data_IF_395664742744
#
_entry.id   IF_395664742744
#
_cell.length_a   1.000
_cell.length_b   1.000
_cell.length_c   1.000
_cell.angle_alpha   90.00
_cell.angle_beta   90.00
_cell.angle_gamma   90.00
#
_symmetry.space_group_name_H-M   'P 1'
#
loop_
_entity.id
_entity.type
_entity.pdbx_description
1 polymer ?
#
# COMPACT_ATOMS: atom_id res chain seq x y z
N UNK A 1 -54.32 -1.64 -40.28
CA UNK A 1 -53.02 -0.89 -39.94
C UNK A 1 -52.27 -0.06 -38.98
N UNK A 2 -51.64 -0.45 -38.28
CA UNK A 2 -50.49 0.49 -38.16
C UNK A 2 -50.67 1.91 -37.81
N UNK A 3 -50.22 2.34 -36.41
CA UNK A 3 -48.93 2.26 -35.90
C UNK A 3 -48.85 2.05 -34.41
N UNK A 4 -47.81 1.45 -33.99
CA UNK A 4 -47.70 1.87 -32.31
C UNK A 4 -46.78 3.22 -32.37
N UNK A 5 -46.48 3.62 -31.64
CA UNK A 5 -45.41 4.55 -30.82
C UNK A 5 -44.85 4.49 -29.59
N UNK A 6 -43.39 3.70 -29.80
CA UNK A 6 -42.99 2.97 -28.21
C UNK A 6 -41.49 4.51 -28.23
N UNK A 7 -42.26 5.37 -27.90
CA UNK A 7 -41.44 6.59 -26.86
C UNK A 7 -40.22 6.02 -26.37
N UNK A 8 -39.25 5.68 -26.64
CA UNK A 8 -37.94 5.07 -26.20
C UNK A 8 -37.75 6.41 -24.74
N UNK A 9 -37.59 6.31 -23.72
CA UNK A 9 -36.82 6.65 -22.51
C UNK A 9 -35.46 6.69 -22.47
N UNK A 10 -34.86 7.20 -23.13
CA UNK A 10 -32.87 7.14 -22.75
C UNK A 10 -32.60 8.28 -21.37
N UNK A 11 -33.10 7.17 -20.30
CA UNK A 11 -32.47 7.94 -19.10
C UNK A 11 -31.03 7.49 -19.12
N UNK A 12 -30.13 8.66 -19.40
CA UNK A 12 -29.08 9.29 -18.96
C UNK A 12 -28.67 9.33 -17.67
N UNK A 13 -28.49 8.07 -17.35
CA UNK A 13 -28.27 7.46 -15.92
C UNK A 13 -26.43 7.81 -16.32
N UNK A 14 -26.15 8.93 -15.45
CA UNK A 14 -24.93 10.06 -15.28
C UNK A 14 -24.52 9.41 -13.81
N UNK A 15 -23.48 8.47 -13.78
CA UNK A 15 -22.56 7.21 -13.09
C UNK A 15 -21.57 8.83 -12.51
N UNK A 16 -21.55 9.14 -11.57
CA UNK A 16 -21.40 9.86 -10.82
C UNK A 16 -20.09 9.23 -9.95
N UNK A 17 -18.99 8.49 -10.92
CA UNK A 17 -17.60 8.24 -10.29
C UNK A 17 -17.13 8.94 -9.51
N UNK A 18 -17.03 7.98 -8.25
CA UNK A 18 -16.41 8.83 -6.64
C UNK A 18 -15.08 8.85 -7.13
N UNK A 19 -14.85 10.40 -7.39
CA UNK A 19 -13.57 10.68 -7.97
C UNK A 19 -12.43 10.50 -6.83
N UNK A 20 -11.56 9.51 -6.55
CA UNK A 20 -10.39 8.82 -5.82
C UNK A 20 -9.79 9.98 -5.30
N UNK A 21 -10.18 11.13 -4.24
CA UNK A 21 -9.26 11.75 -3.41
C UNK A 21 -8.36 11.05 -3.12
N UNK A 22 -7.06 11.52 -2.90
CA UNK A 22 -6.45 11.28 -2.24
C UNK A 22 -6.65 11.51 -0.44
N UNK A 23 -6.74 10.61 0.54
CA UNK A 23 -7.59 10.31 1.74
C UNK A 23 -6.81 10.39 2.67
N UNK A 24 -6.74 11.23 3.54
CA UNK A 24 -5.70 11.12 4.87
C UNK A 24 -6.62 10.58 5.75
N UNK A 25 -8.17 10.35 6.05
CA UNK A 25 -8.61 9.65 6.60
C UNK A 25 -8.32 8.10 6.54
N UNK A 26 -8.11 7.86 5.60
CA UNK A 26 -7.71 6.42 5.12
C UNK A 26 -6.33 6.28 5.20
N UNK A 27 -5.40 6.98 5.73
CA UNK A 27 -3.93 7.01 5.47
C UNK A 27 -3.99 6.80 7.08
N UNK A 28 -4.57 7.90 8.06
CA UNK A 28 -4.46 7.47 9.52
C UNK A 28 -5.24 6.26 9.85
N UNK A 29 -6.32 5.90 9.31
CA UNK A 29 -7.03 4.58 9.67
C UNK A 29 -5.81 3.27 9.69
N UNK A 30 -5.57 3.22 8.19
CA UNK A 30 -4.42 2.03 8.32
C UNK A 30 -3.10 2.10 9.20
N UNK A 31 -2.52 3.41 9.21
CA UNK A 31 -1.99 3.12 10.25
C UNK A 31 -2.11 2.56 11.54
N UNK A 32 -3.56 3.41 12.18
CA UNK A 32 -3.83 2.75 13.17
C UNK A 32 -3.99 0.90 13.21
N UNK A 33 -4.74 0.78 11.78
CA UNK A 33 -4.44 -0.85 11.74
C UNK A 33 -3.26 -1.43 12.03
N UNK A 34 -2.19 -1.06 11.25
CA UNK A 34 -0.79 -1.21 11.43
C UNK A 34 -0.43 -1.73 13.02
N UNK A 35 -0.59 -1.04 13.68
CA UNK A 35 -0.54 -0.73 15.31
C UNK A 35 -1.16 -2.09 15.74
N UNK A 36 -2.78 -2.11 15.23
CA UNK A 36 -3.12 -2.78 16.16
C UNK A 36 -3.01 -4.36 15.62
N UNK A 37 -2.52 -4.36 14.58
CA UNK A 37 -2.11 -5.88 13.36
C UNK A 37 -0.66 -5.91 14.70
N UNK A 38 0.33 -4.84 14.37
CA UNK A 38 1.74 -5.39 15.34
C UNK A 38 1.30 -5.62 16.23
N UNK A 39 0.47 -4.93 17.35
CA UNK A 39 0.44 -5.79 19.16
C UNK A 39 -0.11 -6.88 18.56
N UNK A 40 -0.96 -7.50 18.27
CA UNK A 40 -1.57 -8.81 18.03
C UNK A 40 -0.54 -9.72 17.26
N UNK A 41 -0.07 -9.51 16.77
CA UNK A 41 1.25 -10.25 15.60
C UNK A 41 2.51 -10.11 16.83
N UNK A 42 3.06 -9.10 17.75
CA UNK A 42 3.74 -9.36 18.53
C UNK A 42 3.74 -10.19 19.84
N UNK A 43 2.50 -10.28 20.15
CA UNK A 43 2.26 -10.84 21.71
C UNK A 43 1.73 -12.37 21.19
N UNK A 44 1.07 -12.89 20.18
CA UNK A 44 0.93 -13.89 19.56
C UNK A 44 1.99 -15.10 20.12
N UNK A 45 1.61 -16.17 20.62
CA UNK A 45 2.68 -17.41 20.98
C UNK A 45 2.64 -18.60 20.13
N UNK A 46 1.63 -18.28 19.19
CA UNK A 46 1.46 -19.11 17.97
C UNK A 46 1.97 -19.45 16.87
N UNK A 47 2.43 -20.70 16.45
CA UNK A 47 3.20 -20.57 15.58
C UNK A 47 2.58 -20.50 13.75
N UNK A 48 1.78 -20.42 13.98
CA UNK A 48 0.17 -20.18 12.88
C UNK A 48 -0.56 -18.96 13.34
N UNK A 49 -0.57 -18.24 11.68
CA UNK A 49 -1.34 -16.78 12.07
C UNK A 49 -3.24 -17.51 12.39
N UNK A 50 -3.84 -16.90 12.99
CA UNK A 50 -5.50 -17.26 13.05
C UNK A 50 -6.23 -16.80 11.69
N UNK A 51 -7.34 -17.86 11.25
CA UNK A 51 -7.89 -17.42 10.25
C UNK A 51 -8.19 -16.08 9.97
N UNK A 52 -8.66 -15.18 11.32
CA UNK A 52 -9.18 -14.16 11.42
C UNK A 52 -7.94 -12.79 10.85
N UNK A 53 -6.76 -13.06 11.83
CA UNK A 53 -5.27 -12.71 11.52
C UNK A 53 -4.69 -12.26 10.31
N UNK A 54 -5.15 -13.19 9.38
CA UNK A 54 -4.52 -13.71 8.27
C UNK A 54 -5.55 -12.77 7.53
N UNK A 55 -7.25 -12.71 7.45
CA UNK A 55 -7.88 -11.82 6.82
C UNK A 55 -7.67 -10.47 6.90
N UNK A 56 -7.11 -10.04 8.10
CA UNK A 56 -7.17 -8.22 8.46
C UNK A 56 -5.58 -8.08 7.74
N UNK A 57 -4.79 -9.09 8.06
CA UNK A 57 -3.22 -8.69 7.54
C UNK A 57 -3.34 -8.53 5.68
N UNK A 58 -4.41 -9.65 5.07
CA UNK A 58 -4.52 -9.63 3.51
C UNK A 58 -5.68 -7.58 3.51
N UNK A 59 -6.66 -7.89 4.49
CA UNK A 59 -7.12 -6.49 4.28
C UNK A 59 -6.32 -5.10 4.34
N UNK A 60 -5.47 -5.04 5.14
CA UNK A 60 -4.75 -4.00 5.39
C UNK A 60 -3.69 -3.83 4.28
N UNK A 61 -2.99 -5.35 3.39
CA UNK A 61 -2.19 -5.18 2.09
C UNK A 61 -3.21 -4.37 1.28
N UNK A 62 -4.35 -4.84 1.15
CA UNK A 62 -5.33 -4.38 -0.12
C UNK A 62 -5.51 -2.72 0.16
N UNK A 63 -5.41 -2.71 1.37
CA UNK A 63 -5.92 -1.28 1.53
C UNK A 63 -4.49 -0.18 1.26
N UNK A 64 -3.08 -0.80 1.56
CA UNK A 64 -1.93 -0.25 1.17
C UNK A 64 -2.03 0.08 -0.32
N UNK A 65 -2.28 -0.99 -1.33
CA UNK A 65 -2.64 -0.72 -2.61
C UNK A 65 -3.53 -0.11 -3.17
N UNK A 66 -4.45 0.12 -2.38
CA UNK A 66 -5.65 1.62 -2.98
C UNK A 66 -4.94 2.59 -2.07
N UNK A 67 -4.34 2.94 -1.37
CA UNK A 67 -3.56 4.15 -0.96
C UNK A 67 -2.19 4.64 -1.82
N UNK A 68 -1.74 3.42 -2.65
CA UNK A 68 -0.71 3.59 -3.74
C UNK A 68 -1.06 4.57 -4.57
N UNK A 69 -2.66 4.22 -5.07
CA UNK A 69 -3.17 5.04 -6.18
C UNK A 69 -4.42 5.88 -5.60
N UNK A 70 -3.90 6.71 -4.22
CA UNK A 70 -5.14 7.43 -3.97
C UNK A 70 -5.35 8.53 -4.40
N UNK A 71 -4.03 9.04 -5.02
CA UNK A 71 -4.09 10.64 -5.65
C UNK A 71 -4.83 10.62 -6.82
N UNK A 72 -5.66 12.50 -6.62
CA UNK A 72 -5.89 12.55 -8.04
C UNK A 72 -5.24 13.66 -8.80
N UNK A 73 -5.72 14.22 -10.34
CA UNK A 73 -5.20 15.23 -10.34
C UNK A 73 -4.80 16.55 -9.75
N UNK A 74 -5.70 16.75 -8.71
CA UNK A 74 -5.83 18.04 -8.25
C UNK A 74 -5.12 17.90 -6.66
N UNK A 75 -5.01 16.78 -6.49
CA UNK A 75 -4.39 16.08 -5.15
C UNK A 75 -3.32 14.81 -5.38
N UNK A 76 -2.47 15.27 -6.42
CA UNK A 76 -1.62 13.58 -6.72
C UNK A 76 -0.83 13.31 -4.95
N UNK A 77 -0.66 12.00 -5.29
CA UNK A 77 -0.05 11.57 -3.77
C UNK A 77 1.24 11.48 -4.17
N UNK A 78 2.03 11.74 -3.39
CA UNK A 78 3.50 12.01 -3.63
C UNK A 78 4.01 10.49 -4.11
N UNK A 79 4.48 10.94 -5.33
CA UNK A 79 5.17 9.52 -6.13
C UNK A 79 5.61 8.56 -5.25
N UNK A 80 7.10 8.88 -4.07
CA UNK A 80 7.62 7.88 -3.53
C UNK A 80 6.49 7.41 -2.36
N UNK A 81 5.75 8.09 -1.95
CA UNK A 81 3.99 7.45 -0.89
C UNK A 81 3.89 6.07 -1.72
N UNK A 82 3.14 6.76 -2.82
CA UNK A 82 3.05 5.82 -3.76
C UNK A 82 3.70 4.65 -4.28
N UNK A 83 4.99 4.34 -4.22
CA UNK A 83 5.60 3.64 -4.69
C UNK A 83 6.17 2.34 -2.77
N UNK A 84 5.86 3.23 -1.88
CA UNK A 84 5.91 2.88 -0.33
C UNK A 84 4.93 1.83 -0.21
N UNK A 85 3.80 3.01 -0.58
CA UNK A 85 2.39 1.72 -0.07
C UNK A 85 2.45 0.44 -0.80
N UNK A 86 2.73 0.76 -1.89
CA UNK A 86 2.96 -0.86 -3.33
C UNK A 86 3.69 -1.68 -2.35
N UNK A 87 4.58 -1.32 -2.21
CA UNK A 87 5.53 -2.05 -1.70
C UNK A 87 5.07 -3.27 -0.44
N UNK A 88 4.78 -2.08 0.64
CA UNK A 88 4.06 -2.45 1.78
C UNK A 88 2.99 -3.85 1.53
N UNK A 89 2.05 -3.22 0.35
CA UNK A 89 1.24 -4.49 -0.29
C UNK A 89 1.49 -5.63 -1.01
N UNK A 90 2.68 -5.36 -1.60
CA UNK A 90 3.34 -6.36 -2.37
C UNK A 90 4.20 -7.18 -0.76
N UNK A 91 4.83 -7.08 0.26
CA UNK A 91 5.37 -7.52 1.21
C UNK A 91 4.44 -8.23 2.36
N UNK A 92 3.17 -8.02 2.01
CA UNK A 92 1.85 -8.39 2.92
C UNK A 92 1.66 -9.61 2.04
N UNK A 93 1.81 -9.48 1.30
CA UNK A 93 1.32 -10.53 0.21
C UNK A 93 2.35 -11.58 0.32
N UNK A 94 3.42 -11.18 -0.24
CA UNK A 94 5.02 -12.36 -0.07
C UNK A 94 5.03 -12.99 1.25
N UNK A 95 5.16 -12.49 2.51
CA UNK A 95 5.00 -13.16 3.41
C UNK A 95 3.59 -13.79 4.11
N UNK A 96 2.32 -13.34 3.76
CA UNK A 96 1.67 -14.19 3.85
C UNK A 96 1.61 -15.77 3.01
N UNK A 97 2.01 -15.72 1.95
CA UNK A 97 2.45 -16.78 1.35
C UNK A 97 3.47 -17.58 2.00
N UNK A 98 4.50 -16.60 2.46
CA UNK A 98 5.73 -17.76 2.74
C UNK A 98 5.48 -17.84 3.74
N UNK A 99 4.35 -17.25 5.05
CA UNK A 99 3.87 -18.79 6.14
C UNK A 99 3.04 -19.69 5.98
N UNK A 100 2.16 -19.90 4.06
CA UNK A 100 1.20 -21.10 4.19
C UNK A 100 2.12 -21.90 3.52
N UNK A 101 3.30 -21.65 2.48
CA UNK A 101 4.20 -22.35 2.14
C UNK A 101 5.05 -23.15 2.83
N UNK A 102 5.65 -22.52 4.30
CA UNK A 102 6.49 -23.21 4.94
C UNK A 102 6.04 -24.32 5.39
N UNK A 103 7.45 -25.39 5.54
CA UNK A 103 7.63 -26.66 5.74
C UNK A 103 8.30 -26.94 7.34
N UNK A 104 8.44 -25.67 7.99
CA UNK A 104 9.45 -25.49 9.18
C UNK A 104 8.84 -24.05 9.94
N UNK A 105 9.05 -24.36 11.27
CA UNK A 105 8.49 -23.25 12.42
C UNK A 105 9.76 -22.14 12.08
N UNK A 106 11.05 -22.26 12.01
CA UNK A 106 12.05 -21.28 11.18
C UNK A 106 11.23 -20.31 10.60
N UNK A 107 10.96 -20.90 9.31
CA UNK A 107 10.92 -19.94 7.91
C UNK A 107 9.28 -19.18 7.84
N UNK A 108 8.56 -19.87 9.15
CA UNK A 108 7.04 -19.17 9.58
C UNK A 108 7.12 -18.04 10.53
N UNK A 109 8.54 -18.22 11.39
CA UNK A 109 9.04 -17.07 12.17
C UNK A 109 9.61 -15.96 11.83
N UNK A 110 10.36 -16.31 10.19
CA UNK A 110 10.85 -15.22 9.46
C UNK A 110 10.41 -14.19 8.77
N UNK A 111 9.63 -15.13 8.00
CA UNK A 111 7.90 -14.36 6.92
C UNK A 111 6.93 -13.21 8.53
N UNK A 112 7.11 -14.26 9.82
CA UNK A 112 6.61 -13.35 10.59
C UNK A 112 6.94 -12.30 11.22
N UNK A 113 8.17 -12.14 11.45
CA UNK A 113 8.99 -11.10 11.80
C UNK A 113 9.24 -9.72 10.62
N UNK A 114 9.15 -10.63 9.35
CA UNK A 114 9.24 -9.25 8.59
C UNK A 114 8.21 -8.56 8.30
N UNK A 115 6.50 -9.69 8.95
CA UNK A 115 5.44 -8.70 9.02
C UNK A 115 5.32 -7.90 9.98
N UNK A 116 5.89 -8.29 11.41
CA UNK A 116 5.97 -7.38 12.07
C UNK A 116 6.71 -5.93 12.17
N UNK A 117 7.71 -6.19 11.21
CA UNK A 117 8.85 -4.95 11.26
C UNK A 117 7.92 -4.17 9.86
N UNK A 118 7.84 -4.52 9.07
CA UNK A 118 6.91 -3.91 7.56
C UNK A 118 5.63 -3.39 8.72
N UNK A 119 5.09 -3.79 9.80
CA UNK A 119 3.45 -2.82 10.09
C UNK A 119 3.95 -1.78 11.15
N UNK A 120 5.57 -1.69 11.92
CA UNK A 120 5.98 -0.99 12.54
C UNK A 120 6.10 0.07 11.39
N UNK A 121 7.01 -0.11 10.32
CA UNK A 121 7.03 0.84 9.44
C UNK A 121 6.25 1.32 8.94
N UNK A 122 4.54 0.69 8.50
CA UNK A 122 3.55 1.51 8.48
C UNK A 122 2.66 2.13 9.53
N UNK A 123 2.91 1.96 10.33
CA UNK A 123 2.29 3.04 11.45
C UNK A 123 2.89 4.06 10.81
N UNK A 124 3.83 4.35 10.99
CA UNK A 124 4.64 5.45 10.96
C UNK A 124 4.75 6.46 9.59
N UNK A 125 4.51 5.55 8.66
CA UNK A 125 4.67 6.02 6.77
C UNK A 125 2.87 6.31 6.79
N UNK A 126 1.94 5.98 7.27
CA UNK A 126 0.75 6.29 7.00
C UNK A 126 -0.04 7.62 8.20
N UNK A 127 0.48 7.92 9.20
CA UNK A 127 0.94 8.76 9.83
C UNK A 127 1.42 9.69 8.65
N UNK A 128 2.65 9.94 8.64
CA UNK A 128 3.37 10.94 7.52
C UNK A 128 2.63 11.21 6.63
N UNK A 129 2.05 10.21 5.93
CA UNK A 129 1.33 10.22 4.50
C UNK A 129 -0.27 10.84 4.70
N UNK A 130 -0.64 10.69 5.70
CA UNK A 130 -1.84 11.54 5.93
C UNK A 130 -1.68 13.13 6.65
N UNK A 131 -0.66 12.86 7.21
CA UNK A 131 -0.05 14.50 7.37
C UNK A 131 0.56 15.43 6.13
N UNK A 132 1.16 14.63 5.32
CA UNK A 132 1.13 15.05 3.99
C UNK A 132 0.32 15.32 2.81
N UNK A 133 -0.82 14.94 3.00
CA UNK A 133 -1.84 14.85 2.00
C UNK A 133 -2.75 15.79 2.69
N UNK A 134 -2.49 16.33 4.13
CA UNK A 134 -3.39 17.43 4.63
C UNK A 134 -2.62 18.70 4.19
N UNK A 135 -1.31 18.83 4.16
CA UNK A 135 -0.60 19.93 3.98
C UNK A 135 -0.71 19.91 2.31
N UNK A 136 -0.90 19.22 1.65
CA UNK A 136 -0.93 19.09 -0.17
C UNK A 136 -2.28 19.81 -0.31
N UNK A 137 -2.95 19.39 1.03
CA UNK A 137 -4.42 20.00 0.29
C UNK A 137 -4.81 21.43 1.15
N UNK A 138 -3.88 22.08 1.27
CA UNK A 138 -3.65 23.34 2.43
C UNK A 138 -2.77 24.15 0.89
N UNK A 139 -1.85 23.24 0.43
CA UNK A 139 -1.20 24.18 -0.72
C UNK A 139 -1.62 23.81 -2.03
N UNK A 140 -2.15 23.14 -1.97
CA UNK A 140 -3.15 23.12 -3.87
C UNK A 140 -4.19 24.28 -3.62
N UNK A 141 -4.68 24.59 -2.78
CA UNK A 141 -5.06 25.97 -2.63
C UNK A 141 -4.94 27.34 -3.12
N UNK A 142 -3.06 27.09 -3.13
CA UNK A 142 -2.06 28.30 -3.12
C UNK A 142 -1.41 28.28 -4.28
N UNK A 143 -1.19 26.96 -5.02
CA UNK A 143 -0.29 26.72 -6.29
C UNK A 143 -0.66 25.59 -6.79
N UNK A 144 -0.94 25.61 -7.89
CA UNK A 144 -0.80 24.76 -9.45
C UNK A 144 0.45 24.54 -9.96
N UNK A 145 0.92 23.53 -10.12
CA UNK A 145 1.86 23.39 -11.41
C UNK A 145 3.10 21.74 -11.22
N UNK A 146 2.64 21.04 -12.04
CA UNK A 146 3.37 19.77 -12.09
C UNK A 146 4.90 19.33 -12.60
N UNK A 147 4.83 17.79 -12.01
CA UNK A 147 6.44 17.25 -12.46
C UNK A 147 5.93 15.86 -12.22
N UNK A 148 6.07 14.93 -13.64
CA UNK A 148 6.15 13.68 -13.47
C UNK A 148 7.58 12.87 -13.64
N UNK A 149 7.48 11.99 -12.85
CA UNK A 149 8.69 10.84 -12.33
C UNK A 149 8.51 9.33 -12.14
N UNK A 150 9.25 8.40 -12.95
CA UNK A 150 8.79 7.25 -12.80
C UNK A 150 9.60 6.27 -11.28
N UNK A 151 8.78 5.60 -11.13
CA UNK A 151 9.38 4.32 -10.13
C UNK A 151 10.45 3.10 -10.66
N UNK A 152 11.12 3.76 -10.32
CA UNK A 152 12.31 2.55 -10.66
C UNK A 152 12.70 0.99 -9.79
N UNK A 153 12.25 0.04 -10.30
CA UNK A 153 12.58 -0.96 -9.08
C UNK A 153 13.74 -1.08 -9.11
N UNK A 154 14.31 -1.69 -8.16
CA UNK A 154 15.51 -1.68 -7.31
C UNK A 154 16.87 -1.87 -8.31
N UNK A 155 17.38 -1.06 -8.45
CA UNK A 155 19.04 -1.70 -8.42
C UNK A 155 19.94 -1.49 -7.58
N UNK A 156 20.13 -2.19 -6.50
CA UNK A 156 21.08 -2.56 -5.81
C UNK A 156 22.44 -2.65 -6.09
N UNK A 157 23.08 -1.87 -5.64
CA UNK A 157 24.96 -2.02 -6.45
C UNK A 157 25.18 -3.51 -6.30
N UNK A 158 25.69 -3.99 -7.22
CA UNK A 158 26.07 -5.24 -7.19
C UNK A 158 28.00 -4.53 -7.23
N UNK A 159 28.26 -5.72 -5.42
CA UNK A 159 29.51 -5.92 -5.26
C UNK A 159 30.90 -5.80 -5.73
N UNK A 160 31.92 -5.45 -6.61
CA UNK A 160 33.29 -6.06 -7.16
C UNK A 160 33.64 -5.83 -6.11
N UNK A 161 33.69 -6.51 -4.77
CA UNK A 161 35.15 -7.24 -4.48
C UNK A 161 35.97 -7.64 -5.56
N UNK A 162 37.43 -6.90 -6.21
CA UNK A 162 38.38 -7.97 -6.76
C UNK A 162 39.63 -7.22 -5.59
N UNK A 163 39.88 -8.26 -5.31
CA UNK A 163 41.33 -8.53 -4.24
C UNK A 163 42.01 -9.12 -5.71
N UNK A 164 43.70 -8.84 -4.97
CA UNK A 164 44.94 -9.55 -5.94
C UNK A 164 45.20 -9.28 -7.46
N UNK A 165 46.18 -8.31 -7.31
CA UNK A 165 47.27 -8.95 -7.95
C UNK A 165 48.83 -8.50 -7.42
N UNK A 166 49.56 -9.27 -7.29
CA UNK A 166 50.93 -8.50 -6.51
C UNK A 166 51.75 -9.06 -8.03
N UNK A 167 53.30 -8.42 -7.81
CA UNK A 167 54.15 -8.14 -8.77
C UNK A 167 54.43 -7.66 -10.07
N UNK A 168 54.88 -6.27 -10.22
CA UNK A 168 56.53 -6.28 -10.27
C UNK A 168 57.09 -4.63 -10.80
#
# INVERSE_FOLDING_TARGET
MKMSSLLLAISACCMLTPMAQANPSLARDWAEEAKELNAEMSHGEETALSPELVFRLQRFGRTASRLAISGSETTPLPHDLGCIFRGMAEETTVQLSAMDDAENTSDVQAARARIVHMLDDAEMVGEAAALSLEAGELIDLSLHSEVGAQCSAGHLPESQAAITRSMN
#
